data_IF_456526247289
#
_entry.id   IF_456526247289
#
_cell.length_a   1.000
_cell.length_b   1.000
_cell.length_c   1.000
_cell.angle_alpha   90.00
_cell.angle_beta   90.00
_cell.angle_gamma   90.00
#
_symmetry.space_group_name_H-M   'P 1'
#
loop_
_entity.id
_entity.type
_entity.pdbx_description
1 polymer ?
#
# COMPACT_ATOMS: atom_id res chain seq x y z
N UNK A 1 36.92 4.55 11.88
CA UNK A 1 35.16 5.09 11.20
C UNK A 1 34.10 4.11 11.45
N UNK A 2 33.45 3.51 12.28
CA UNK A 2 32.04 3.28 11.99
C UNK A 2 31.51 3.79 11.18
N UNK A 3 31.14 3.41 9.54
CA UNK A 3 29.59 3.62 8.87
C UNK A 3 28.76 3.43 9.67
N UNK A 4 28.09 4.27 9.74
CA UNK A 4 26.59 4.65 10.59
C UNK A 4 26.10 3.84 9.15
N UNK A 5 25.50 2.77 9.52
CA UNK A 5 24.66 2.07 8.18
C UNK A 5 23.04 2.39 8.43
N UNK A 6 22.47 3.53 7.59
CA UNK A 6 20.97 4.10 7.54
C UNK A 6 20.00 2.59 7.66
N UNK A 7 19.33 2.64 8.58
CA UNK A 7 18.09 1.60 8.36
C UNK A 7 17.66 2.22 7.49
N UNK A 8 16.66 1.30 6.90
CA UNK A 8 15.71 1.38 5.80
C UNK A 8 14.66 1.58 6.31
N UNK A 9 13.65 2.84 5.78
CA UNK A 9 12.59 2.59 5.86
C UNK A 9 11.22 2.66 4.97
N UNK A 10 10.44 2.41 5.41
CA UNK A 10 8.81 2.47 4.90
C UNK A 10 7.91 2.82 5.78
N UNK A 11 6.62 2.82 5.12
CA UNK A 11 5.28 3.21 5.49
C UNK A 11 4.54 2.52 5.15
N UNK A 12 3.45 2.36 6.12
CA UNK A 12 2.41 1.87 6.32
C UNK A 12 1.22 2.97 6.01
N UNK A 13 0.02 2.62 5.61
CA UNK A 13 -0.39 3.62 5.11
C UNK A 13 -2.33 3.18 5.34
N UNK A 14 -3.47 3.77 6.17
CA UNK A 14 -4.41 3.28 6.20
C UNK A 14 -5.54 3.80 4.99
N UNK A 15 -4.97 4.69 4.53
CA UNK A 15 -5.76 5.80 3.57
C UNK A 15 -6.95 6.40 4.69
N UNK A 16 -6.68 7.32 5.43
CA UNK A 16 -7.71 7.55 7.12
C UNK A 16 -8.09 8.97 5.67
N UNK A 17 -9.44 9.05 5.77
CA UNK A 17 -10.49 10.08 5.63
C UNK A 17 -10.58 11.20 6.59
N UNK A 18 -10.15 11.69 6.15
CA UNK A 18 -9.94 13.46 7.09
C UNK A 18 -11.39 13.76 7.49
N UNK A 19 -11.50 14.52 8.59
CA UNK A 19 -12.68 15.22 8.88
C UNK A 19 -13.44 16.35 7.63
N UNK A 20 -14.43 16.02 7.14
CA UNK A 20 -15.40 16.32 6.02
C UNK A 20 -14.52 16.18 4.15
N UNK A 21 -13.88 15.77 5.03
CA UNK A 21 -13.49 14.41 3.20
C UNK A 21 -14.48 13.48 2.78
N UNK A 22 -13.52 12.59 1.84
CA UNK A 22 -14.08 11.66 1.31
C UNK A 22 -13.20 10.09 1.03
N UNK A 23 -13.73 9.21 0.69
CA UNK A 23 -13.05 7.86 0.38
C UNK A 23 -12.20 8.57 -0.92
N UNK A 24 -12.79 9.10 -1.68
CA UNK A 24 -12.05 9.84 -3.10
C UNK A 24 -10.79 10.49 -2.65
N UNK A 25 -10.99 11.46 -1.83
CA UNK A 25 -9.59 12.16 -1.29
C UNK A 25 -8.85 11.75 -0.48
N UNK A 26 -9.07 10.71 0.19
CA UNK A 26 -8.06 9.77 1.36
C UNK A 26 -7.67 9.06 0.27
N UNK A 27 -7.77 8.49 -1.18
CA UNK A 27 -7.50 7.52 -2.12
C UNK A 27 -6.44 8.17 -2.85
N UNK A 28 -6.91 9.46 -3.10
CA UNK A 28 -5.54 10.55 -4.04
C UNK A 28 -4.65 10.98 -3.12
N UNK A 29 -5.33 10.97 -2.19
CA UNK A 29 -3.73 11.35 -0.66
C UNK A 29 -3.19 10.31 -0.51
N UNK A 30 -2.97 8.95 -0.45
CA UNK A 30 -2.64 8.02 -0.18
C UNK A 30 -1.72 7.88 -1.94
N UNK A 31 -2.40 7.98 -2.72
CA UNK A 31 -1.61 7.87 -4.20
C UNK A 31 -0.26 9.27 -4.74
N UNK A 32 -0.62 10.14 -3.61
CA UNK A 32 0.35 11.54 -3.10
C UNK A 32 1.56 10.69 -2.41
N UNK A 33 1.00 10.33 -1.57
CA UNK A 33 1.71 10.04 -0.81
C UNK A 33 3.07 8.90 -1.13
N UNK A 34 2.36 7.79 -1.77
CA UNK A 34 3.53 6.44 -2.46
C UNK A 34 4.37 7.10 -3.18
N UNK A 35 4.18 8.21 -4.70
CA UNK A 35 4.61 9.14 -5.17
C UNK A 35 6.04 10.24 -4.41
N UNK A 36 5.64 10.42 -3.09
CA UNK A 36 6.34 11.16 -2.27
C UNK A 36 7.71 10.36 -1.35
N UNK A 37 6.89 9.16 -1.32
CA UNK A 37 7.73 7.97 -0.28
C UNK A 37 8.84 7.62 -1.44
N UNK A 38 8.03 7.54 -2.71
CA UNK A 38 9.54 6.97 -3.69
C UNK A 38 10.62 7.84 -3.64
N UNK A 39 9.81 9.30 -4.15
CA UNK A 39 11.06 10.40 -4.25
C UNK A 39 11.87 10.29 -3.34
N UNK A 40 11.73 10.05 -2.07
CA UNK A 40 12.11 10.18 -0.86
C UNK A 40 13.12 8.64 -0.36
N UNK A 41 13.21 8.47 -1.02
CA UNK A 41 14.09 7.00 -1.18
C UNK A 41 13.08 5.66 -0.51
N UNK A 42 12.28 6.05 0.23
CA UNK A 42 11.68 4.82 0.88
C UNK A 42 11.87 3.17 0.49
N UNK A 43 11.82 2.18 1.05
CA UNK A 43 12.34 1.50 0.69
C UNK A 43 10.53 0.25 0.07
N UNK A 44 9.42 0.80 1.20
CA UNK A 44 8.06 -0.16 0.52
C UNK A 44 7.12 0.90 1.36
N UNK A 45 5.98 0.78 0.79
CA UNK A 45 4.39 1.14 1.29
C UNK A 45 3.77 -0.19 0.99
N UNK A 46 3.03 0.21 2.62
CA UNK A 46 1.92 -1.09 2.72
C UNK A 46 0.30 -0.19 2.27
N UNK A 47 0.07 -1.18 2.56
CA UNK A 47 -2.13 -0.58 2.63
C UNK A 47 -2.28 -1.32 3.35
N UNK A 48 -3.27 -0.85 4.32
CA UNK A 48 -3.83 -1.78 5.56
C UNK A 48 -5.28 -2.23 4.91
N UNK A 49 -5.98 -3.17 5.27
CA UNK A 49 -7.46 -3.63 5.09
C UNK A 49 -7.81 -3.26 6.14
N UNK A 50 -9.34 -2.35 5.82
CA UNK A 50 -9.80 -2.21 7.04
C UNK A 50 -11.56 -1.82 6.41
N UNK A 51 -12.63 -2.93 6.78
CA UNK A 51 -14.12 -3.09 6.44
C UNK A 51 -15.08 -2.36 7.59
N UNK A 52 -15.96 -1.93 7.44
CA UNK A 52 -16.94 -1.09 8.28
C UNK A 52 -16.49 0.25 9.14
N UNK A 53 -15.40 0.50 8.79
CA UNK A 53 -15.22 1.66 9.11
C UNK A 53 -15.18 3.19 8.31
N UNK A 54 -16.19 3.81 8.06
CA UNK A 54 -16.27 4.98 7.61
C UNK A 54 -15.13 6.10 7.09
N UNK A 55 -13.96 5.92 8.23
CA UNK A 55 -12.48 6.93 8.43
C UNK A 55 -11.70 6.26 7.64
N UNK A 56 -12.00 4.96 7.03
CA UNK A 56 -10.67 4.19 6.27
C UNK A 56 -11.29 4.07 4.96
N UNK A 57 -10.39 4.42 3.86
CA UNK A 57 -10.94 4.05 2.82
C UNK A 57 -10.65 3.09 1.81
N UNK A 58 -9.78 2.10 2.55
CA UNK A 58 -8.71 1.16 2.16
C UNK A 58 -9.60 -0.15 2.58
N UNK A 59 -10.62 -0.64 1.95
CA UNK A 59 -11.38 -1.78 2.25
C UNK A 59 -11.05 -2.81 1.05
N UNK A 60 -10.25 -2.91 0.16
CA UNK A 60 -9.88 -4.00 -0.87
C UNK A 60 -8.44 -3.70 -1.39
N UNK A 61 -7.31 -3.86 -0.35
CA UNK A 61 -5.88 -3.96 -0.56
C UNK A 61 -5.30 -4.60 -2.34
N UNK A 62 -5.75 -5.22 -3.20
CA UNK A 62 -5.27 -5.90 -4.06
C UNK A 62 -5.16 -4.75 -5.22
N UNK A 63 -7.05 -4.14 -4.94
CA UNK A 63 -6.76 -3.04 -6.34
C UNK A 63 -6.38 -2.03 -6.29
N UNK A 64 -6.00 -1.12 -4.47
CA UNK A 64 -5.37 -0.28 -4.23
C UNK A 64 -3.51 -0.39 -4.43
N UNK A 65 -3.23 -1.69 -4.16
CA UNK A 65 -1.81 -2.06 -4.71
C UNK A 65 -1.43 -1.53 -6.09
N UNK A 66 -2.45 -2.29 -6.80
CA UNK A 66 -2.31 -2.13 -8.22
C UNK A 66 -2.82 -0.65 -8.94
N UNK A 67 -3.49 0.06 -8.70
CA UNK A 67 -3.22 1.39 -8.57
C UNK A 67 -2.15 2.57 -7.96
N UNK A 68 -1.63 1.66 -7.09
CA UNK A 68 -0.25 2.54 -6.64
C UNK A 68 1.10 1.78 -7.18
N UNK A 69 0.84 1.05 -8.06
CA UNK A 69 1.90 0.00 -8.57
C UNK A 69 1.99 1.16 -10.04
N UNK A 70 0.85 1.25 -10.50
CA UNK A 70 0.86 2.03 -11.78
C UNK A 70 1.44 3.37 -11.80
N UNK A 71 1.05 3.81 -10.72
CA UNK A 71 1.42 5.53 -10.03
C UNK A 71 2.77 5.86 -9.88
N UNK A 72 3.35 4.95 -9.64
CA UNK A 72 4.66 4.50 -9.10
C UNK A 72 6.36 3.91 -10.16
N UNK A 73 7.34 3.73 -9.93
CA UNK A 73 7.75 3.59 -10.34
C UNK A 73 9.18 2.41 -9.98
N UNK A 74 9.32 2.52 -8.67
CA UNK A 74 11.12 1.96 -7.99
C UNK A 74 10.22 1.54 -6.50
N UNK A 75 9.51 1.94 -5.85
CA UNK A 75 8.92 2.18 -4.63
C UNK A 75 8.55 0.05 -4.76
N UNK A 76 8.59 -0.62 -3.64
CA UNK A 76 8.04 -1.73 -3.47
C UNK A 76 6.27 -1.39 -2.94
N UNK A 77 5.62 -1.83 -3.18
CA UNK A 77 4.14 -1.97 -2.80
C UNK A 77 3.46 -3.14 -2.34
N UNK A 78 2.79 -2.90 -1.23
CA UNK A 78 2.04 -4.78 -0.84
C UNK A 78 0.85 -4.24 0.35
N UNK A 79 0.65 -5.17 0.64
CA UNK A 79 -0.70 -5.06 1.66
C UNK A 79 0.08 -5.16 3.41
N UNK A 80 -0.27 -4.42 4.02
CA UNK A 80 0.27 -4.11 5.70
C UNK A 80 -0.70 -5.33 6.32
N UNK A 81 -0.96 -5.85 5.63
CA UNK A 81 -2.13 -6.94 6.85
C UNK A 81 -3.29 -7.27 6.22
N UNK A 82 -3.73 -8.25 6.13
CA UNK A 82 -4.95 -8.55 4.83
C UNK A 82 -5.86 -9.17 5.77
N UNK A 83 -6.79 -9.12 6.09
CA UNK A 83 -8.02 -10.10 6.91
C UNK A 83 -8.42 -11.27 6.20
N UNK A 84 -7.49 -12.34 5.95
CA UNK A 84 -7.34 -13.52 5.47
C UNK A 84 -8.64 -14.35 5.75
N UNK A 85 -9.11 -14.30 7.03
CA UNK A 85 -10.37 -14.68 7.27
C UNK A 85 -11.63 -14.27 6.56
N UNK A 86 -11.65 -13.54 5.98
CA UNK A 86 -12.87 -12.86 4.93
C UNK A 86 -12.74 -13.18 3.52
N UNK A 87 -11.57 -13.78 3.18
CA UNK A 87 -11.06 -14.19 1.63
C UNK A 87 -10.80 -15.73 1.79
N UNK A 88 -12.05 -16.31 0.23
CA UNK A 88 -11.91 -17.69 0.30
C UNK A 88 -10.53 -18.67 0.26
N UNK A 89 -10.14 -19.56 1.04
CA UNK A 89 -8.79 -20.09 1.37
C UNK A 89 -8.62 -21.27 0.01
N UNK A 90 -8.42 -20.37 -0.62
CA UNK A 90 -7.88 -21.21 -2.40
C UNK A 90 -6.42 -20.18 -2.56
N UNK A 91 -5.90 -21.38 -3.43
CA UNK A 91 -4.55 -20.52 -3.81
C UNK A 91 -4.50 -19.48 -4.75
N UNK A 92 -5.96 -19.53 -5.75
CA UNK A 92 -5.74 -18.52 -6.49
C UNK A 92 -5.98 -17.20 -5.92
N UNK A 93 -6.56 -17.23 -4.52
CA UNK A 93 -6.96 -15.76 -3.87
C UNK A 93 -5.37 -15.59 -3.18
N UNK A 94 -4.84 -16.19 -2.49
CA UNK A 94 -3.53 -16.33 -2.22
C UNK A 94 -2.53 -15.58 -2.75
N UNK A 95 -2.55 -16.06 -4.08
CA UNK A 95 -1.57 -15.69 -5.27
C UNK A 95 -1.70 -13.88 -5.53
N UNK A 96 -3.05 -13.43 -5.19
CA UNK A 96 -3.15 -12.16 -5.66
C UNK A 96 -2.56 -10.80 -4.63
N UNK A 97 -2.63 -11.51 -3.33
CA UNK A 97 -1.46 -11.03 -2.08
C UNK A 97 0.01 -10.89 -2.57
N UNK A 98 0.24 -12.54 -2.74
CA UNK A 98 1.58 -12.69 -2.98
C UNK A 98 2.46 -12.24 -3.99
N UNK A 99 1.47 -11.78 -5.26
CA UNK A 99 1.96 -11.58 -6.58
C UNK A 99 2.33 -9.58 -6.23
N UNK A 100 1.73 -8.87 -5.64
CA UNK A 100 1.18 -7.41 -5.33
C UNK A 100 2.28 -7.27 -5.11
N UNK A 101 3.22 -8.16 -4.02
CA UNK A 101 4.49 -7.45 -3.52
C UNK A 101 5.78 -7.59 -4.59
N UNK A 102 5.53 -8.14 -6.43
CA UNK A 102 6.40 -8.45 -6.69
C UNK A 102 6.59 -7.45 -7.96
N UNK A 103 5.63 -6.81 -8.25
CA UNK A 103 5.89 -5.73 -9.55
C UNK A 103 6.06 -4.43 -9.27
N UNK A 104 6.96 -4.19 -9.36
CA UNK A 104 7.49 -2.77 -9.90
C UNK A 104 8.75 -2.66 -10.44
N UNK A 105 9.67 -3.94 -11.54
CA UNK A 105 10.88 -3.99 -11.82
C UNK A 105 10.42 -4.18 -14.00
N UNK A 106 9.80 -3.61 -14.45
CA UNK A 106 9.39 -3.74 -15.94
C UNK A 106 8.77 -2.42 -16.69
N UNK A 107 9.49 -1.31 -15.88
CA UNK A 107 9.43 -0.32 -16.30
C UNK A 107 10.76 0.36 -16.74
#
# INVERSE_FOLDING_TARGET
MSHQRRVPLSVLDLAIVSQGGTSATALAETTTLAQKAEAFGYTRIWVAEHHNMPTVASTNPAVLIAHLAASTSKIKIGSGGVMLPNYPQNHQYQRIFASSAHNNHHR
#
